data_IF_260294481641
#
_entry.id   IF_260294481641
#
_cell.length_a   1.000
_cell.length_b   1.000
_cell.length_c   1.000
_cell.angle_alpha   90.00
_cell.angle_beta   90.00
_cell.angle_gamma   90.00
#
_symmetry.space_group_name_H-M   'P 1'
#
loop_
_entity.id
_entity.type
_entity.pdbx_description
1 polymer ?
#
# COMPACT_ATOMS: atom_id res chain seq x y z
N UNK A 1 -14.45 -6.17 -20.37
CA UNK A 1 -13.03 -6.20 -19.97
C UNK A 1 -12.85 -6.16 -18.68
N UNK A 2 -11.70 -6.50 -17.96
CA UNK A 2 -11.96 -6.59 -16.36
C UNK A 2 -11.71 -5.13 -15.87
N UNK A 3 -12.27 -4.44 -15.21
CA UNK A 3 -12.08 -2.93 -15.27
C UNK A 3 -10.68 -3.10 -14.23
N UNK A 4 -9.82 -1.91 -14.30
CA UNK A 4 -8.89 -1.73 -14.02
C UNK A 4 -9.31 -0.20 -12.92
N UNK A 5 -8.46 -0.44 -11.60
CA UNK A 5 -8.75 1.04 -10.75
C UNK A 5 -7.07 1.55 -10.82
N UNK A 6 -6.89 2.76 -10.71
CA UNK A 6 -5.77 3.58 -10.43
C UNK A 6 -5.65 4.14 -9.13
N UNK A 7 -4.72 3.73 -8.79
CA UNK A 7 -4.62 4.24 -6.92
C UNK A 7 -3.35 5.22 -7.07
N UNK A 8 -3.12 6.36 -5.82
CA UNK A 8 -2.13 6.66 -5.99
C UNK A 8 -2.38 7.34 -4.42
N UNK A 9 -1.32 7.37 -3.66
CA UNK A 9 -1.51 7.98 -2.36
C UNK A 9 0.02 7.43 -1.85
N UNK A 10 0.43 7.22 -0.63
CA UNK A 10 1.38 6.97 0.28
C UNK A 10 0.89 5.54 0.74
N UNK A 11 2.30 4.57 1.15
CA UNK A 11 2.56 3.79 1.75
C UNK A 11 3.50 4.50 2.89
N UNK A 12 3.22 4.40 4.48
CA UNK A 12 3.75 4.82 5.49
C UNK A 12 4.28 2.69 6.20
N UNK A 13 5.53 2.74 6.06
CA UNK A 13 6.24 1.27 6.65
C UNK A 13 6.81 1.70 8.22
N UNK A 14 6.48 1.12 8.97
CA UNK A 14 6.81 1.07 10.32
C UNK A 14 7.08 0.05 11.07
N UNK A 15 8.40 -0.15 11.93
CA UNK A 15 8.36 -1.28 12.92
C UNK A 15 10.05 -0.46 13.91
N UNK A 16 9.89 -1.39 14.81
CA UNK A 16 10.36 -1.20 15.83
C UNK A 16 12.71 -0.71 15.43
N UNK A 17 12.93 -1.57 14.66
CA UNK A 17 14.49 -1.00 14.08
C UNK A 17 14.23 -0.43 12.25
N UNK A 18 15.36 0.61 12.06
CA UNK A 18 15.64 0.89 10.93
C UNK A 18 15.40 -0.34 9.84
N UNK A 19 16.60 -1.07 10.48
CA UNK A 19 17.11 -2.87 9.99
C UNK A 19 15.46 -3.33 9.19
N UNK A 20 14.53 -3.38 10.25
CA UNK A 20 13.41 -3.93 9.95
C UNK A 20 12.60 -3.23 8.91
N UNK A 21 12.77 -1.86 8.93
CA UNK A 21 11.99 -0.95 8.18
C UNK A 21 12.92 -1.37 6.70
N UNK A 22 13.92 -1.32 6.61
CA UNK A 22 14.89 -1.21 5.12
C UNK A 22 14.44 -2.79 5.15
N UNK A 23 14.24 -3.69 5.10
CA UNK A 23 14.29 -5.08 4.80
C UNK A 23 12.52 -5.27 4.62
N UNK A 24 12.07 -4.82 5.46
CA UNK A 24 10.31 -4.50 4.67
C UNK A 24 10.11 -4.33 3.58
N UNK A 25 10.87 -2.34 3.26
CA UNK A 25 10.68 -1.78 2.05
C UNK A 25 11.00 -2.63 0.76
N UNK A 26 12.57 -3.37 1.30
CA UNK A 26 12.98 -4.30 0.24
C UNK A 26 12.26 -5.42 -0.06
N UNK A 27 11.40 -5.84 0.82
CA UNK A 27 10.08 -7.07 0.36
C UNK A 27 9.41 -6.48 -0.17
N UNK A 28 9.02 -5.52 -0.15
CA UNK A 28 7.39 -5.05 -0.75
C UNK A 28 7.95 -4.88 -2.41
N UNK A 29 9.01 -4.26 -2.91
CA UNK A 29 9.68 -3.82 -3.88
C UNK A 29 9.10 -4.72 -5.31
N UNK A 30 8.86 -6.09 -5.26
CA UNK A 30 8.13 -7.23 -6.32
C UNK A 30 6.92 -6.54 -6.42
N UNK A 31 6.04 -5.98 -5.79
CA UNK A 31 4.99 -5.30 -6.01
C UNK A 31 4.91 -4.58 -7.51
N UNK A 32 6.35 -4.12 -7.55
CA UNK A 32 6.29 -3.13 -8.66
C UNK A 32 6.60 -3.92 -10.29
N UNK A 33 6.92 -5.44 -10.02
CA UNK A 33 7.10 -6.11 -11.22
C UNK A 33 5.67 -6.88 -11.21
N UNK A 34 4.63 -6.60 -10.60
CA UNK A 34 3.90 -7.79 -11.49
C UNK A 34 3.05 -7.09 -12.48
N UNK A 35 3.22 -8.27 -13.56
CA UNK A 35 2.90 -8.02 -14.73
C UNK A 35 1.14 -7.64 -15.05
N UNK A 36 0.18 -7.64 -14.46
CA UNK A 36 -1.22 -7.38 -13.71
C UNK A 36 -1.37 -6.01 -13.56
N UNK A 37 -1.33 -5.90 -12.42
CA UNK A 37 -1.80 -5.11 -11.31
C UNK A 37 -0.26 -4.20 -10.71
N UNK A 38 0.89 -3.87 -11.55
CA UNK A 38 1.75 -3.49 -10.58
C UNK A 38 1.66 -2.17 -9.62
N UNK A 39 2.12 -2.19 -8.28
CA UNK A 39 2.70 -1.16 -7.52
C UNK A 39 4.08 -0.29 -7.90
N UNK A 40 3.94 0.78 -7.84
CA UNK A 40 5.15 1.51 -8.10
C UNK A 40 5.18 2.59 -7.25
N UNK A 41 6.40 2.06 -6.65
CA UNK A 41 7.17 3.13 -5.34
C UNK A 41 7.64 3.71 -5.80
N UNK A 42 7.80 5.48 -5.12
CA UNK A 42 8.63 6.30 -5.27
C UNK A 42 9.77 6.46 -4.80
N UNK A 43 10.74 5.05 -4.78
CA UNK A 43 11.59 5.28 -3.72
C UNK A 43 12.45 6.67 -3.96
N UNK A 44 12.73 6.58 -4.69
CA UNK A 44 13.91 7.78 -5.26
C UNK A 44 13.01 9.61 -5.11
N UNK A 45 12.11 9.51 -5.67
CA UNK A 45 11.00 10.80 -5.87
C UNK A 45 10.46 11.51 -4.59
N UNK A 46 9.57 10.72 -3.99
CA UNK A 46 8.69 10.72 -2.78
C UNK A 46 9.08 9.91 -1.55
N UNK A 47 10.30 9.84 -1.13
CA UNK A 47 10.35 9.14 0.01
C UNK A 47 11.08 9.92 1.23
N UNK A 48 10.13 9.68 2.53
CA UNK A 48 10.46 10.53 3.87
C UNK A 48 10.40 9.52 4.41
N UNK A 49 11.68 9.44 5.41
CA UNK A 49 12.12 8.65 6.49
C UNK A 49 11.96 9.45 7.85
N UNK A 50 12.04 8.75 8.97
CA UNK A 50 11.98 9.61 9.94
C UNK A 50 13.70 9.98 10.19
N UNK A 51 13.90 10.15 11.65
CA UNK A 51 15.07 10.61 12.11
C UNK A 51 15.67 9.06 12.29
N UNK A 52 15.06 8.88 13.20
CA UNK A 52 15.80 7.16 13.63
C UNK A 52 15.52 6.32 12.26
N UNK A 53 15.14 6.26 11.32
CA UNK A 53 14.38 5.16 10.75
C UNK A 53 13.87 3.79 10.00
N UNK A 54 13.05 4.26 11.64
CA UNK A 54 12.32 3.60 12.34
C UNK A 54 10.53 3.18 11.44
N UNK A 55 10.36 4.58 10.78
CA UNK A 55 9.42 4.29 9.49
C UNK A 55 9.42 5.20 8.61
N UNK A 56 9.65 4.74 7.42
CA UNK A 56 9.45 5.64 6.08
C UNK A 56 7.79 5.51 5.14
N UNK A 57 7.71 7.18 5.12
CA UNK A 57 6.58 7.37 4.05
C UNK A 57 6.71 7.42 2.34
N UNK A 58 6.48 6.45 1.72
CA UNK A 58 6.56 6.71 0.45
C UNK A 58 5.72 7.08 -0.40
N UNK A 59 5.39 7.86 -1.33
CA UNK A 59 4.74 7.56 -2.34
C UNK A 59 4.05 6.44 -3.40
N UNK A 60 3.27 6.28 -3.63
CA UNK A 60 3.00 5.00 -4.66
C UNK A 60 1.75 5.75 -6.08
N UNK A 61 1.71 4.92 -7.17
CA UNK A 61 0.96 4.27 -7.78
C UNK A 61 0.98 2.96 -7.76
N UNK A 62 -0.85 2.46 -7.84
CA UNK A 62 -0.85 1.10 -8.49
C UNK A 62 -2.03 1.29 -9.38
N UNK A 63 -1.78 -0.16 -10.10
CA UNK A 63 -3.43 -0.58 -10.65
C UNK A 63 -4.01 -1.85 -10.32
N UNK A 64 -5.54 -1.41 -9.93
CA UNK A 64 -6.48 -2.50 -9.01
C UNK A 64 -6.76 -3.50 -9.86
N UNK A 65 -7.52 -4.80 -9.67
CA UNK A 65 -8.38 -5.62 -10.31
C UNK A 65 -9.32 -5.48 -9.77
N UNK A 66 -10.15 -4.17 -10.50
CA UNK A 66 -11.72 -3.58 -10.16
C UNK A 66 -11.42 -2.72 -8.92
N UNK A 67 -10.58 -3.01 -7.51
CA UNK A 67 -9.96 -2.18 -6.84
C UNK A 67 -8.78 -1.98 -6.16
N UNK A 68 -8.14 -0.77 -5.98
CA UNK A 68 -6.82 -1.38 -5.29
C UNK A 68 -6.58 -2.13 -3.47
N UNK A 69 -7.76 -2.12 -3.10
CA UNK A 69 -7.70 -2.57 -1.68
C UNK A 69 -7.60 -4.00 -2.15
N UNK A 70 -7.74 -4.74 -3.27
CA UNK A 70 -7.37 -5.80 -3.26
C UNK A 70 -5.59 -6.57 -3.34
N UNK A 71 -4.74 -5.96 -3.99
CA UNK A 71 -3.90 -5.56 -4.43
C UNK A 71 -3.44 -5.83 -3.01
N UNK A 72 -3.56 -4.43 -1.69
CA UNK A 72 -2.95 -4.12 -0.62
C UNK A 72 -3.28 -5.61 0.26
N UNK A 73 -4.14 -6.42 -0.13
CA UNK A 73 -4.71 -7.77 0.81
C UNK A 73 -3.77 -8.85 0.28
N UNK A 74 -2.51 -8.87 -0.75
CA UNK A 74 -1.74 -10.00 -1.59
C UNK A 74 -0.50 -9.16 -0.37
N UNK A 75 -0.40 -7.60 -0.39
CA UNK A 75 0.87 -7.78 0.27
C UNK A 75 1.82 -8.92 1.09
N UNK A 76 1.04 -9.04 2.79
CA UNK A 76 1.86 -10.35 3.42
C UNK A 76 2.30 -11.78 2.50
N UNK A 77 1.79 -11.93 1.67
CA UNK A 77 2.21 -13.19 0.38
C UNK A 77 3.30 -12.83 0.01
N UNK A 78 3.48 -11.73 -0.55
CA UNK A 78 4.75 -10.85 -1.26
C UNK A 78 5.77 -10.44 -0.64
N UNK A 79 5.48 -10.19 0.87
CA UNK A 79 6.36 -10.23 2.22
C UNK A 79 7.29 -11.52 2.34
N UNK A 80 5.98 -12.18 2.26
CA UNK A 80 6.78 -13.76 3.13
C UNK A 80 7.40 -14.72 2.22
N UNK A 81 7.04 -14.63 0.20
CA UNK A 81 7.72 -14.79 -0.39
C UNK A 81 9.19 -14.17 -0.67
N UNK A 82 9.73 -13.64 -0.02
CA UNK A 82 10.64 -12.82 0.09
C UNK A 82 11.82 -14.13 0.92
N UNK A 83 11.45 -14.66 1.92
CA UNK A 83 11.65 -15.08 3.19
C UNK A 83 13.03 -14.68 3.59
N UNK A 84 12.35 -13.73 4.36
CA UNK A 84 13.56 -12.79 5.60
C UNK A 84 12.98 -13.64 6.61
N UNK A 85 13.94 -13.78 7.64
CA UNK A 85 13.33 -14.24 8.71
C UNK A 85 13.48 -13.31 10.15
N UNK A 86 13.97 -12.25 9.83
CA UNK A 86 13.31 -10.86 10.91
C UNK A 86 12.06 -10.25 10.87
N UNK A 87 11.82 -10.82 9.16
CA UNK A 87 10.03 -10.01 9.17
C UNK A 87 8.65 -10.56 9.60
N UNK A 88 9.49 -12.18 10.43
CA UNK A 88 8.66 -12.63 10.82
C UNK A 88 9.15 -12.78 12.41
N UNK A 89 10.21 -11.89 12.74
CA UNK A 89 10.18 -12.15 14.18
C UNK A 89 10.09 -10.97 14.91
N UNK A 90 10.45 -9.70 13.98
CA UNK A 90 10.04 -8.81 14.73
C UNK A 90 8.54 -7.96 14.30
N UNK A 91 8.03 -6.87 15.10
CA UNK A 91 6.50 -6.58 14.50
C UNK A 91 7.13 -5.32 13.65
N UNK A 92 6.26 -5.31 12.75
CA UNK A 92 6.19 -3.89 11.84
C UNK A 92 4.48 -3.64 11.36
N UNK A 93 4.54 -2.30 10.83
CA UNK A 93 3.05 -2.36 10.52
C UNK A 93 3.46 -1.49 8.84
N UNK A 94 2.50 -1.77 8.55
CA UNK A 94 2.13 -0.74 6.87
C UNK A 94 0.92 -0.05 7.10
N UNK A 95 0.77 1.13 7.03
CA UNK A 95 -0.20 1.93 6.47
C UNK A 95 -0.53 2.49 5.12
N UNK A 96 -1.66 1.87 4.57
CA UNK A 96 -1.92 2.27 2.59
C UNK A 96 -2.72 3.57 3.35
N UNK A 97 -2.59 4.66 2.50
CA UNK A 97 -3.69 6.04 2.71
C UNK A 97 -3.77 6.34 1.02
N UNK A 98 -4.85 6.00 0.61
CA UNK A 98 -4.63 6.17 -1.07
C UNK A 98 -5.97 6.51 -1.37
N UNK A 99 -6.36 7.28 -2.79
CA UNK A 99 -7.50 7.62 -3.52
C UNK A 99 -7.08 6.45 -4.42
N UNK A 100 -8.48 5.95 -4.94
CA UNK A 100 -8.56 4.78 -5.99
C UNK A 100 -9.74 5.43 -7.02
N UNK A 101 -9.45 4.96 -8.23
CA UNK A 101 -10.64 5.32 -9.36
C UNK A 101 -10.63 4.51 -10.24
N UNK A 102 -11.89 3.85 -10.70
CA UNK A 102 -12.13 2.82 -11.60
C UNK A 102 -12.00 3.46 -13.34
N UNK A 103 -11.41 3.21 -13.67
CA UNK A 103 -11.28 3.56 -15.34
C UNK A 103 -12.33 3.40 -16.12
N UNK A 104 -13.00 3.93 -16.34
CA UNK A 104 -14.84 3.64 -16.96
C UNK A 104 -15.97 4.24 -16.70
N UNK A 105 -16.06 3.82 -14.88
CA UNK A 105 -17.05 3.50 -14.13
C UNK A 105 -16.99 4.34 -12.87
N UNK A 106 -18.14 4.56 -12.11
CA UNK A 106 -18.97 5.88 -11.68
C UNK A 106 -18.32 6.00 -10.59
N UNK A 107 -17.25 5.25 -10.34
CA UNK A 107 -16.44 5.61 -8.28
C UNK A 107 -15.46 5.64 -8.48
N UNK A 108 -15.46 6.85 -7.44
CA UNK A 108 -13.71 7.13 -7.03
C UNK A 108 -14.24 6.94 -5.74
N UNK A 109 -12.66 6.67 -4.81
CA UNK A 109 -12.34 6.31 -3.34
C UNK A 109 -11.37 6.71 -2.61
N UNK A 110 -11.62 7.16 -1.44
CA UNK A 110 -10.56 7.56 -0.27
C UNK A 110 -10.41 6.42 0.68
N UNK A 111 -9.24 5.82 0.38
CA UNK A 111 -9.37 4.29 1.40
C UNK A 111 -7.97 5.02 2.16
N UNK A 112 -7.77 3.96 3.79
CA UNK A 112 -7.04 3.56 4.62
C UNK A 112 -7.45 2.41 5.47
N UNK A 113 -6.25 1.89 4.91
CA UNK A 113 -5.76 0.15 5.20
C UNK A 113 -4.46 0.82 6.08
N UNK A 114 -4.61 -0.05 7.43
CA UNK A 114 -3.95 -1.11 8.03
C UNK A 114 -3.10 -2.38 8.23
N UNK A 115 -1.93 -2.73 7.84
CA UNK A 115 -1.45 -4.23 7.84
C UNK A 115 -0.96 -3.89 9.05
N UNK A 116 -0.73 -4.96 10.02
CA UNK A 116 0.04 -5.22 11.49
C UNK A 116 0.53 -6.41 11.42
N UNK A 117 1.88 -6.74 11.53
CA UNK A 117 2.90 -7.93 11.71
C UNK A 117 2.82 -8.05 13.47
N UNK A 118 2.30 -8.88 13.95
CA UNK A 118 3.09 -9.05 15.61
C UNK A 118 4.02 -9.66 15.64
N UNK A 119 5.15 -9.46 16.38
CA UNK A 119 6.36 -10.21 16.51
C UNK A 119 5.94 -11.58 16.67
N UNK A 120 6.79 -12.64 16.01
CA UNK A 120 6.98 -13.75 16.44
C UNK A 120 6.10 -14.93 15.91
N UNK A 121 5.07 -14.18 14.43
CA UNK A 121 4.28 -15.48 13.71
C UNK A 121 4.64 -14.99 12.35
N UNK A 122 3.94 -16.31 11.83
CA UNK A 122 4.04 -16.28 10.09
C UNK A 122 3.52 -15.00 9.97
N UNK A 123 4.14 -14.11 8.51
CA UNK A 123 3.68 -13.11 8.09
C UNK A 123 2.28 -13.45 7.58
N UNK A 124 1.82 -14.56 7.02
CA UNK A 124 0.20 -14.71 6.45
C UNK A 124 -0.52 -14.82 7.52
N UNK A 125 -0.18 -14.39 8.68
CA UNK A 125 -0.91 -14.30 9.75
C UNK A 125 -1.15 -12.91 9.83
N UNK A 126 -0.40 -11.95 9.15
CA UNK A 126 -0.63 -10.37 9.29
C UNK A 126 -2.23 -9.97 9.01
N UNK A 127 -2.48 -8.88 10.38
CA UNK A 127 -3.77 -8.68 10.71
C UNK A 127 -4.26 -7.11 9.31
N UNK A 128 -5.07 -7.13 8.76
CA UNK A 128 -5.88 -5.84 7.75
C UNK A 128 -6.33 -5.49 8.58
N UNK A 129 -6.89 -4.12 8.39
CA UNK A 129 -7.82 -3.39 9.02
C UNK A 129 -8.24 -2.27 7.68
N UNK A 130 -9.14 -2.31 7.64
CA UNK A 130 -9.71 -0.70 7.14
C UNK A 130 -10.08 -0.47 7.89
N UNK A 131 -9.44 0.63 7.78
CA UNK A 131 -9.80 2.44 8.78
C UNK A 131 -10.57 3.27 8.15
N UNK A 132 -10.32 3.58 6.94
CA UNK A 132 -11.60 4.15 6.46
C UNK A 132 -11.29 3.76 4.91
N UNK A 133 -12.62 4.00 4.55
CA UNK A 133 -13.64 3.27 3.20
C UNK A 133 -14.47 4.33 3.11
N UNK A 134 -14.27 5.77 2.03
CA UNK A 134 -15.16 6.40 1.68
C UNK A 134 -15.29 6.69 -0.20
N UNK A 135 -16.58 5.75 -1.06
CA UNK A 135 -16.72 5.82 -1.98
C UNK A 135 -17.60 7.09 -2.19
N UNK A 136 -17.59 7.66 -3.67
CA UNK A 136 -18.23 8.40 -4.03
C UNK A 136 -18.40 8.17 -5.64
N UNK A 137 -19.67 8.61 -6.09
CA UNK A 137 -20.29 8.57 -7.38
C UNK A 137 -19.01 9.65 -8.20
N UNK A 138 -18.83 9.30 -9.18
CA UNK A 138 -18.21 10.21 -10.41
C UNK A 138 -18.77 11.03 -11.07
N UNK A 139 -20.38 10.76 -11.52
CA UNK A 139 -21.41 12.05 -11.77
C UNK A 139 -21.27 13.26 -10.81
N UNK A 140 -21.03 13.49 -9.71
CA UNK A 140 -21.19 14.12 -8.69
C UNK A 140 -20.06 14.83 -8.55
N UNK A 141 -18.92 15.27 -9.13
CA UNK A 141 -17.55 16.01 -8.68
C UNK A 141 -17.18 15.02 -7.62
N UNK A 142 -17.53 13.79 -7.61
CA UNK A 142 -15.99 12.91 -6.64
C UNK A 142 -14.62 12.63 -6.84
N UNK A 143 -14.07 13.21 -7.96
CA UNK A 143 -12.95 13.27 -8.41
C UNK A 143 -12.53 14.63 -7.48
N UNK A 144 -12.74 15.49 -7.55
CA UNK A 144 -12.50 17.18 -6.11
C UNK A 144 -12.29 16.73 -5.24
N UNK A 145 -13.37 15.33 -4.07
CA UNK A 145 -13.07 14.97 -3.21
C UNK A 145 -11.82 14.02 -2.98
N UNK A 146 -11.14 13.47 -4.01
CA UNK A 146 -10.03 12.82 -3.94
C UNK A 146 -8.98 13.21 -3.09
N UNK A 147 -8.22 12.77 -2.07
CA UNK A 147 -7.10 13.70 -1.11
C UNK A 147 -5.59 13.58 -2.58
N UNK A 148 -5.78 12.34 -3.35
CA UNK A 148 -4.65 12.38 -4.07
C UNK A 148 -4.92 11.86 -5.39
N UNK A 149 -5.86 12.98 -6.38
CA UNK A 149 -6.29 13.01 -7.72
C UNK A 149 -5.18 12.85 -8.27
N UNK A 150 -3.81 13.27 -8.27
CA UNK A 150 -2.17 13.42 -9.46
C UNK A 150 -1.13 13.01 -8.75
N UNK A 151 -1.06 12.06 -7.86
CA UNK A 151 0.86 11.29 -8.01
C UNK A 151 1.22 11.00 -9.32
N UNK A 152 0.61 11.70 -10.62
CA UNK A 152 0.86 12.09 -11.70
C UNK A 152 1.46 12.80 -12.57
#
# INVERSE_FOLDING_TARGET
MANISTASGYATFEADTREVVQQLTEAVKPMSENDSYPTDFRWDDDRWPNDEGTRVRVGFTGFGRWAYCENVQWMPGIVEAQNVPELERERWSVLWDFSDMESGCDFCSNCKILIEHPAGVLVGQSTLTVLEDEVYARSTEGHSLLRYPSLY
#
